data_IF_329101073280
#
_entry.id   IF_329101073280
#
_cell.length_a   1.000
_cell.length_b   1.000
_cell.length_c   1.000
_cell.angle_alpha   90.00
_cell.angle_beta   90.00
_cell.angle_gamma   90.00
#
_symmetry.space_group_name_H-M   'P 1'
#
loop_
_entity.id
_entity.type
_entity.pdbx_description
1 polymer ?
#
# COMPACT_ATOMS: atom_id res chain seq x y z
N UNK A 1 -17.79 6.92 -1.10
CA UNK A 1 -17.56 5.38 -1.37
C UNK A 1 -17.15 5.42 0.08
N UNK A 2 -17.58 4.28 0.73
CA UNK A 2 -17.90 3.86 2.06
C UNK A 2 -15.68 3.37 1.70
N UNK A 3 -15.55 3.70 3.06
CA UNK A 3 -13.68 2.96 3.46
C UNK A 3 -13.49 1.23 3.14
N UNK A 4 -12.36 1.14 2.77
CA UNK A 4 -11.95 -0.25 2.77
C UNK A 4 -11.60 -0.63 3.56
N UNK A 5 -11.46 -2.07 4.07
CA UNK A 5 -11.07 -2.08 5.32
C UNK A 5 -9.37 -2.14 4.50
N UNK A 6 -8.29 -1.85 5.33
CA UNK A 6 -6.96 -1.80 5.02
C UNK A 6 -5.94 -1.96 6.25
N UNK A 7 -4.90 -2.76 5.80
CA UNK A 7 -3.80 -2.83 6.98
C UNK A 7 -2.55 -2.19 7.04
N UNK A 8 -2.27 -2.24 8.07
CA UNK A 8 -0.91 -1.06 8.34
C UNK A 8 -0.06 -2.09 8.40
N UNK A 9 1.23 -2.39 7.25
CA UNK A 9 2.18 -3.19 7.31
C UNK A 9 3.64 -2.40 7.53
N UNK A 10 4.61 -2.86 8.50
CA UNK A 10 5.91 -2.71 8.43
C UNK A 10 7.05 -3.69 8.18
N UNK A 11 8.25 -2.76 7.53
CA UNK A 11 9.16 -3.89 7.71
C UNK A 11 9.32 -4.42 6.20
N UNK A 12 8.55 -4.09 5.11
CA UNK A 12 8.58 -4.39 4.21
C UNK A 12 8.96 -3.61 3.08
N UNK A 13 9.77 -3.52 2.09
CA UNK A 13 9.94 -3.02 0.93
C UNK A 13 8.60 -2.48 0.05
N UNK A 14 8.78 -1.16 -0.91
CA UNK A 14 7.17 -0.69 -1.95
C UNK A 14 7.34 -1.80 -3.12
N UNK A 15 8.54 -2.97 -3.10
CA UNK A 15 8.10 -3.60 -4.13
C UNK A 15 7.88 -4.75 -4.23
N UNK A 16 7.82 -5.30 -2.51
CA UNK A 16 7.25 -6.59 -1.98
C UNK A 16 5.56 -6.08 -1.39
N UNK A 17 5.22 -4.59 -1.25
CA UNK A 17 3.80 -4.44 -0.96
C UNK A 17 3.17 -4.12 -2.26
N UNK A 18 3.64 -3.53 -3.62
CA UNK A 18 3.36 -3.87 -4.92
C UNK A 18 2.99 -5.51 -5.01
N UNK A 19 3.62 -6.10 -4.80
CA UNK A 19 3.80 -7.76 -5.14
C UNK A 19 2.32 -8.28 -4.45
N UNK A 20 2.52 -8.02 -3.14
CA UNK A 20 1.63 -8.35 -2.22
C UNK A 20 0.05 -7.75 -2.52
N UNK A 21 -0.65 -6.72 -3.43
CA UNK A 21 -1.18 -5.56 -3.47
C UNK A 21 -1.61 -6.42 -4.71
N UNK A 22 -1.08 -6.87 -5.77
CA UNK A 22 -1.27 -7.41 -7.21
C UNK A 22 -2.02 -9.10 -6.85
N UNK A 23 -0.88 -9.46 -5.97
CA UNK A 23 -1.32 -10.95 -5.19
C UNK A 23 -2.87 -11.16 -4.93
N UNK A 24 -3.23 -10.10 -3.72
CA UNK A 24 -4.42 -10.05 -3.21
C UNK A 24 -5.41 -8.98 -3.91
N UNK A 25 -5.26 -9.00 -4.98
CA UNK A 25 -6.33 -8.17 -6.33
C UNK A 25 -6.60 -6.34 -5.73
N UNK A 26 -5.80 -6.31 -4.76
CA UNK A 26 -5.45 -4.44 -4.69
C UNK A 26 -5.59 -3.85 -5.76
N UNK A 27 -6.88 -2.77 -5.68
CA UNK A 27 -6.07 -1.57 -6.76
C UNK A 27 -5.50 -0.71 -6.19
N UNK A 28 -5.36 -0.33 -5.65
CA UNK A 28 -3.92 0.64 -4.84
C UNK A 28 -3.40 0.54 -3.23
N UNK A 29 -2.52 0.87 -2.94
CA UNK A 29 -2.02 1.21 -1.90
C UNK A 29 -1.60 2.19 -1.31
N UNK A 30 -1.62 2.36 -0.04
CA UNK A 30 -0.92 4.22 0.55
C UNK A 30 0.48 3.66 0.86
N UNK A 31 1.28 4.42 0.20
CA UNK A 31 2.67 3.82 0.56
C UNK A 31 3.47 5.32 1.35
N UNK A 32 4.44 5.46 2.57
CA UNK A 32 4.76 5.96 3.52
C UNK A 32 6.22 5.56 3.56
N UNK A 33 7.14 6.59 3.67
CA UNK A 33 8.22 6.48 4.23
C UNK A 33 8.59 7.71 5.14
N UNK A 34 9.40 7.34 6.08
CA UNK A 34 10.32 7.91 7.46
C UNK A 34 10.50 9.67 6.56
N UNK A 35 9.97 10.82 7.30
CA UNK A 35 10.15 12.19 6.42
C UNK A 35 9.57 11.98 5.51
N UNK A 36 8.79 11.40 4.96
CA UNK A 36 8.10 11.60 3.65
C UNK A 36 6.39 11.69 3.30
N UNK A 37 5.48 12.93 3.04
CA UNK A 37 3.84 12.48 2.54
C UNK A 37 3.51 11.29 2.47
N UNK A 38 2.86 10.47 2.99
CA UNK A 38 2.21 9.38 2.20
C UNK A 38 1.58 9.56 1.17
N UNK A 39 1.46 8.64 0.00
CA UNK A 39 0.75 9.04 -1.19
C UNK A 39 0.11 7.48 -1.61
N UNK A 40 -0.52 7.96 -2.30
CA UNK A 40 -1.83 7.05 -2.99
C UNK A 40 -0.65 6.51 -4.27
N UNK A 41 -0.57 4.85 -4.56
CA UNK A 41 0.06 4.61 -5.69
C UNK A 41 -1.51 3.68 -6.08
N UNK A 42 -1.43 3.21 -7.28
CA UNK A 42 -1.97 2.25 -8.19
C UNK A 42 -0.88 1.05 -8.82
N UNK A 43 -1.58 0.11 -8.37
CA UNK A 43 -1.80 -0.98 -9.02
C UNK A 43 -1.09 -1.81 -10.15
#
# INVERSE_FOLDING_TARGET
WPAEESFWAFGIDAARAVALGRRYGQNALVWWEPGATPALWWL
#
